data_IF_453850768471
#
_entry.id   IF_453850768471
#
_cell.length_a   1.000
_cell.length_b   1.000
_cell.length_c   1.000
_cell.angle_alpha   90.00
_cell.angle_beta   90.00
_cell.angle_gamma   90.00
#
_symmetry.space_group_name_H-M   'P 1'
#
loop_
_entity.id
_entity.type
_entity.pdbx_description
1 polymer ?
#
# COMPACT_ATOMS: atom_id res chain seq x y z
N UNK A 1 6.20 -24.20 14.98
CA UNK A 1 6.16 -23.15 14.01
C UNK A 1 7.00 -21.47 14.94
N UNK A 2 7.83 -21.94 15.10
CA UNK A 2 8.65 -21.11 16.21
C UNK A 2 9.93 -20.90 15.82
N UNK A 3 10.36 -20.82 14.71
CA UNK A 3 11.87 -21.29 14.18
C UNK A 3 13.08 -20.40 13.60
N UNK A 4 12.06 -19.56 12.82
CA UNK A 4 12.31 -18.94 11.59
C UNK A 4 12.65 -17.01 12.34
N UNK A 5 12.52 -16.83 12.89
CA UNK A 5 12.51 -15.22 13.97
C UNK A 5 13.56 -15.17 14.91
N UNK A 6 13.82 -16.31 15.11
CA UNK A 6 14.74 -16.37 16.82
C UNK A 6 16.67 -16.26 16.00
N UNK A 7 16.81 -15.80 15.15
CA UNK A 7 18.14 -15.34 14.16
C UNK A 7 18.50 -14.48 13.59
N UNK A 8 17.40 -13.17 13.57
CA UNK A 8 17.54 -11.83 12.72
C UNK A 8 17.80 -11.20 14.31
N UNK A 9 18.59 -10.74 14.99
CA UNK A 9 18.79 -9.69 15.76
C UNK A 9 18.77 -8.45 15.03
N UNK A 10 17.23 -8.28 15.77
CA UNK A 10 16.72 -6.45 15.02
C UNK A 10 17.66 -5.40 15.21
N UNK A 11 19.06 -5.73 16.51
CA UNK A 11 19.80 -4.94 16.27
C UNK A 11 20.73 -4.92 15.29
N UNK A 12 20.89 -5.49 14.69
CA UNK A 12 21.72 -5.63 13.11
C UNK A 12 21.16 -5.28 12.02
N UNK A 13 20.20 -5.20 12.30
CA UNK A 13 19.73 -4.17 11.17
C UNK A 13 19.92 -2.46 11.04
N UNK A 14 21.15 -2.41 11.05
CA UNK A 14 21.38 -0.87 10.89
C UNK A 14 20.85 0.01 10.36
N UNK A 15 20.09 0.57 10.65
CA UNK A 15 19.70 1.86 10.01
C UNK A 15 20.38 3.04 10.52
N UNK A 16 21.03 3.30 9.05
CA UNK A 16 22.49 4.26 9.46
C UNK A 16 21.32 5.13 9.66
N UNK A 17 21.75 5.93 10.93
CA UNK A 17 21.06 7.26 10.76
C UNK A 17 21.68 8.59 10.09
N UNK A 18 22.58 7.96 9.14
CA UNK A 18 23.63 8.65 8.23
C UNK A 18 22.71 8.62 6.76
N UNK A 19 21.62 7.29 6.81
CA UNK A 19 21.16 7.42 5.41
C UNK A 19 20.24 8.51 5.33
N UNK A 20 20.51 9.80 4.61
CA UNK A 20 19.47 10.70 4.32
C UNK A 20 18.95 9.66 2.85
N UNK A 21 17.28 9.64 3.54
CA UNK A 21 16.62 9.32 1.42
C UNK A 21 16.13 10.63 1.39
N UNK A 22 15.84 11.15 0.10
CA UNK A 22 16.55 10.59 -0.37
C UNK A 22 18.39 10.93 -0.65
N UNK A 23 19.04 9.90 -1.65
CA UNK A 23 20.28 9.86 -1.33
C UNK A 23 20.87 11.94 -2.17
N UNK A 24 21.52 12.68 -1.28
CA UNK A 24 21.79 13.72 -2.07
C UNK A 24 22.03 13.65 -3.44
N UNK A 25 21.72 14.27 -4.52
CA UNK A 25 21.91 14.60 -6.46
C UNK A 25 21.22 13.91 -6.89
N UNK A 26 20.06 12.87 -7.00
CA UNK A 26 19.14 12.58 -7.81
C UNK A 26 17.98 13.35 -7.73
N UNK A 27 17.93 14.37 -8.64
CA UNK A 27 16.97 15.28 -8.66
C UNK A 27 15.88 14.47 -9.47
N UNK A 28 14.79 13.84 -8.96
CA UNK A 28 13.89 13.64 -10.10
C UNK A 28 12.80 14.70 -10.75
N UNK A 29 13.66 14.79 -11.88
CA UNK A 29 13.08 15.55 -13.11
C UNK A 29 11.56 14.92 -13.22
N UNK A 30 11.02 16.17 -12.82
CA UNK A 30 9.43 16.01 -13.22
C UNK A 30 8.96 16.15 -14.84
N UNK A 31 9.09 14.95 -15.72
CA UNK A 31 8.57 15.19 -17.12
C UNK A 31 7.42 14.95 -17.01
N UNK A 32 7.02 16.32 -17.09
CA UNK A 32 5.61 17.32 -17.54
C UNK A 32 5.35 16.23 -18.77
N UNK A 33 5.02 15.31 -18.98
CA UNK A 33 3.94 14.70 -20.44
C UNK A 33 2.55 14.79 -20.24
N UNK A 34 2.68 16.07 -20.95
CA UNK A 34 1.04 16.43 -21.79
C UNK A 34 1.37 15.21 -22.78
N UNK A 35 -0.07 14.49 -22.78
CA UNK A 35 -0.61 13.47 -23.59
C UNK A 35 -1.99 12.92 -23.41
N UNK A 36 -3.12 13.24 -23.76
CA UNK A 36 -4.22 12.29 -24.58
C UNK A 36 -5.74 12.60 -23.28
N UNK A 37 -6.26 12.89 -22.95
CA UNK A 37 -7.40 12.59 -22.45
C UNK A 37 -7.82 11.11 -23.84
N UNK A 38 -8.15 10.00 -23.47
CA UNK A 38 -8.77 9.28 -24.31
C UNK A 38 -9.62 8.23 -23.06
N UNK A 39 -10.88 8.50 -23.87
CA UNK A 39 -12.43 8.69 -22.64
C UNK A 39 -12.27 7.26 -21.58
N UNK A 40 -12.91 7.09 -20.41
CA UNK A 40 -13.03 6.35 -19.86
C UNK A 40 -13.43 6.21 -18.82
N UNK A 41 -14.97 6.56 -18.66
CA UNK A 41 -15.05 6.87 -16.86
C UNK A 41 -14.76 5.73 -15.84
N UNK A 42 -13.45 6.04 -14.93
CA UNK A 42 -12.99 5.40 -14.24
C UNK A 42 -14.74 5.67 -12.63
N UNK A 43 -14.71 4.65 -12.72
CA UNK A 43 -15.40 4.15 -11.46
C UNK A 43 -14.93 4.35 -10.50
N UNK A 44 -14.78 5.36 -9.86
CA UNK A 44 -14.21 6.11 -8.55
C UNK A 44 -14.57 4.95 -7.55
N UNK A 45 -13.15 4.10 -7.45
CA UNK A 45 -12.89 3.34 -6.73
C UNK A 45 -13.10 3.92 -5.25
N UNK A 46 -13.52 3.15 -4.01
CA UNK A 46 -13.44 4.31 -2.99
C UNK A 46 -12.14 4.00 -2.13
N UNK A 47 -11.15 4.47 -1.96
CA UNK A 47 -10.18 4.75 -1.35
C UNK A 47 -10.32 3.95 0.62
N UNK A 48 -9.61 2.77 0.82
CA UNK A 48 -9.70 2.47 1.74
C UNK A 48 -8.61 2.67 2.57
N UNK A 49 -9.33 3.70 3.65
CA UNK A 49 -8.29 3.86 4.78
C UNK A 49 -8.04 3.37 5.90
N UNK A 50 -6.80 3.52 6.21
CA UNK A 50 -6.69 2.15 6.93
C UNK A 50 -5.89 2.40 8.48
N UNK A 51 -6.05 2.53 9.67
CA UNK A 51 -5.65 3.16 10.71
C UNK A 51 -4.90 1.77 11.58
N UNK A 52 -3.91 2.10 12.73
CA UNK A 52 -3.78 0.84 13.65
C UNK A 52 -4.12 0.44 14.65
N UNK A 53 -5.88 0.42 14.14
CA UNK A 53 -7.10 0.02 15.34
C UNK A 53 -7.88 -0.94 14.28
N UNK A 54 -6.98 -0.89 12.58
CA UNK A 54 -8.41 -1.18 12.06
C UNK A 54 -8.43 -3.19 12.03
N UNK A 55 -9.18 -3.70 11.74
CA UNK A 55 -8.74 -5.09 12.16
C UNK A 55 -8.33 -5.84 10.32
N UNK A 56 -7.15 -6.38 10.36
CA UNK A 56 -6.81 -7.02 9.23
C UNK A 56 -7.54 -8.04 8.53
N UNK A 57 -8.10 -8.87 9.03
CA UNK A 57 -9.70 -9.29 8.02
C UNK A 57 -10.63 -9.07 7.56
N UNK A 58 -11.23 -7.71 8.46
CA UNK A 58 -12.19 -6.84 7.93
C UNK A 58 -11.97 -5.78 6.65
N UNK A 59 -10.55 -5.03 7.04
CA UNK A 59 -9.98 -4.70 5.58
C UNK A 59 -9.97 -5.42 4.61
N UNK A 60 -9.18 -7.25 4.87
CA UNK A 60 -9.05 -7.94 3.43
C UNK A 60 -10.69 -8.24 2.71
N UNK A 61 -11.50 -8.10 3.31
CA UNK A 61 -13.01 -8.19 2.46
C UNK A 61 -13.29 -7.30 1.47
N UNK A 62 -12.75 -6.42 2.31
CA UNK A 62 -13.13 -4.57 1.35
C UNK A 62 -12.44 -4.74 0.10
N UNK A 63 -10.65 -5.18 0.20
CA UNK A 63 -10.05 -5.05 -0.42
C UNK A 63 -10.38 -6.01 -1.94
N UNK A 64 -10.83 -7.42 -1.07
CA UNK A 64 -10.93 -8.81 -2.07
C UNK A 64 -12.31 -7.99 -3.09
N UNK A 65 -13.81 -7.71 -2.18
CA UNK A 65 -14.58 -7.36 -2.79
C UNK A 65 -14.18 -6.20 -3.74
N UNK A 66 -13.57 -5.08 -3.88
CA UNK A 66 -12.92 -4.18 -4.50
C UNK A 66 -12.53 -4.70 -6.00
N UNK A 67 -11.72 -5.29 -5.72
CA UNK A 67 -11.03 -6.14 -6.72
C UNK A 67 -11.82 -6.76 -7.58
N UNK A 68 -13.08 -7.98 -7.23
CA UNK A 68 -13.73 -8.59 -7.50
C UNK A 68 -15.16 -7.96 -8.76
N UNK A 69 -15.16 -6.83 -7.75
CA UNK A 69 -15.57 -5.40 -8.37
C UNK A 69 -15.38 -4.40 -9.55
N UNK A 70 -14.14 -3.79 -9.13
CA UNK A 70 -13.46 -3.12 -10.43
C UNK A 70 -12.12 -3.17 -10.81
N UNK A 71 -11.72 -4.77 -10.17
CA UNK A 71 -10.33 -5.06 -10.94
C UNK A 71 -9.25 -4.35 -10.06
N UNK A 72 -9.68 -3.36 -9.01
CA UNK A 72 -8.45 -2.26 -8.59
C UNK A 72 -9.05 -2.18 -7.23
N UNK A 73 -7.94 -2.20 -6.45
CA UNK A 73 -8.21 -1.33 -4.67
C UNK A 73 -7.26 -0.63 -4.74
N UNK A 74 -7.25 0.17 -4.04
CA UNK A 74 -6.70 1.41 -3.13
C UNK A 74 -6.79 1.63 -2.00
N UNK A 75 -5.47 0.88 -1.04
CA UNK A 75 -5.76 1.03 0.00
C UNK A 75 -4.51 2.13 0.76
N UNK A 76 -5.02 3.12 1.73
CA UNK A 76 -4.11 4.48 2.26
C UNK A 76 -3.49 3.92 3.64
N UNK A 77 -2.30 4.65 4.07
CA UNK A 77 -2.01 4.12 5.25
C UNK A 77 -1.03 5.06 5.99
N UNK A 78 -1.16 5.66 7.27
CA UNK A 78 -0.24 6.57 7.48
C UNK A 78 0.47 6.08 8.78
N UNK A 79 1.69 6.11 8.89
CA UNK A 79 2.34 5.71 10.12
C UNK A 79 2.17 3.72 10.44
N UNK A 80 3.70 4.02 11.50
CA UNK A 80 3.74 2.30 11.26
C UNK A 80 2.72 1.25 11.26
N UNK A 81 1.82 1.61 12.76
CA UNK A 81 0.83 1.16 12.77
C UNK A 81 -0.32 0.54 11.79
N UNK A 82 -0.67 1.86 10.75
CA UNK A 82 -1.42 1.22 9.59
C UNK A 82 -1.24 0.84 8.63
N UNK A 83 0.29 0.99 8.47
CA UNK A 83 0.85 0.67 7.32
C UNK A 83 1.23 -1.02 7.72
N UNK A 84 1.27 -2.12 8.79
CA UNK A 84 1.35 -3.14 9.18
C UNK A 84 0.09 -3.53 9.25
N UNK A 85 -0.98 -2.97 9.44
CA UNK A 85 -2.70 -3.49 9.69
C UNK A 85 -2.72 -3.52 7.62
N UNK A 86 -2.31 -2.59 7.19
CA UNK A 86 -2.46 -2.70 5.63
C UNK A 86 -1.76 -3.55 4.66
N UNK A 87 -1.07 -4.22 5.29
CA UNK A 87 0.02 -5.06 4.98
C UNK A 87 -0.77 -6.52 5.18
N UNK A 88 -1.44 -6.71 6.22
CA UNK A 88 -1.60 -7.78 6.66
C UNK A 88 -2.87 -7.97 5.78
N UNK A 89 -3.94 -7.27 6.09
CA UNK A 89 -5.18 -6.84 4.98
C UNK A 89 -4.84 -7.51 3.55
N UNK A 90 -3.86 -7.11 2.77
CA UNK A 90 -3.49 -7.45 1.72
C UNK A 90 -3.14 -8.62 1.51
N UNK A 91 -2.10 -9.59 2.34
CA UNK A 91 -1.51 -10.89 2.16
C UNK A 91 -3.30 -11.38 2.95
N UNK A 92 -4.08 -11.42 3.69
CA UNK A 92 -5.42 -12.24 3.68
C UNK A 92 -6.10 -11.77 2.26
N UNK A 93 -6.29 -10.58 1.87
CA UNK A 93 -7.08 -10.24 0.72
C UNK A 93 -6.41 -11.24 -0.78
N UNK A 94 -4.96 -11.05 -0.70
CA UNK A 94 -4.53 -12.39 -1.63
C UNK A 94 -4.88 -13.64 -1.31
N UNK A 95 -5.04 -14.25 -0.56
CA UNK A 95 -5.65 -15.67 0.28
C UNK A 95 -7.22 -15.74 -0.67
N UNK A 96 -8.20 -14.43 0.05
CA UNK A 96 -9.35 -14.65 -0.37
C UNK A 96 -9.29 -14.66 -1.85
N UNK A 97 -8.92 -13.62 -2.76
CA UNK A 97 -9.09 -13.48 -4.13
C UNK A 97 -8.11 -15.09 -4.89
N UNK A 98 -7.22 -15.58 -4.58
CA UNK A 98 -6.86 -16.83 -5.17
C UNK A 98 -7.79 -17.79 -5.08
N UNK A 99 -8.78 -18.08 -3.92
CA UNK A 99 -9.79 -18.96 -3.80
C UNK A 99 -10.76 -18.51 -4.88
N UNK A 100 -10.88 -17.30 -5.74
CA UNK A 100 -11.76 -16.99 -6.63
C UNK A 100 -11.79 -16.93 -7.96
N UNK A 101 -9.90 -18.15 -7.83
CA UNK A 101 -9.28 -17.80 -8.99
C UNK A 101 -8.32 -16.68 -9.71
N UNK A 102 -8.74 -15.82 -9.04
CA UNK A 102 -7.91 -14.23 -9.17
C UNK A 102 -6.19 -14.34 -8.12
N UNK A 103 -5.21 -14.56 -9.35
CA UNK A 103 -3.72 -13.79 -8.56
C UNK A 103 -3.69 -12.50 -8.45
N UNK A 104 -3.51 -11.82 -7.21
CA UNK A 104 -3.55 -10.85 -7.54
C UNK A 104 -2.18 -10.29 -6.53
N UNK A 105 -1.67 -8.97 -7.32
CA UNK A 105 -0.55 -8.38 -7.05
C UNK A 105 -0.36 -7.17 -6.08
N UNK A 106 0.57 -6.69 -5.59
CA UNK A 106 0.75 -5.46 -4.41
C UNK A 106 1.78 -4.72 -4.53
N UNK A 107 1.13 -3.21 -5.22
CA UNK A 107 2.17 -2.56 -5.94
C UNK A 107 2.36 -1.10 -4.87
N UNK A 108 3.37 -1.17 -3.74
CA UNK A 108 3.60 -0.23 -2.85
C UNK A 108 4.06 1.60 -3.40
N UNK A 109 3.63 2.11 -2.84
CA UNK A 109 4.04 3.77 -3.41
C UNK A 109 3.83 5.01 -1.98
N UNK A 110 4.69 5.77 -2.07
CA UNK A 110 4.71 6.92 -1.11
C UNK A 110 3.53 8.38 -1.77
N UNK A 111 2.68 8.44 -1.29
CA UNK A 111 1.93 9.32 -1.12
C UNK A 111 1.90 10.74 -0.10
N UNK A 112 1.55 11.76 -0.98
CA UNK A 112 1.47 12.95 0.01
C UNK A 112 -0.35 13.40 0.94
N UNK A 113 -0.89 12.78 1.79
CA UNK A 113 -2.04 13.29 2.03
C UNK A 113 -2.25 14.57 3.19
N UNK A 114 -3.26 15.65 3.14
CA UNK A 114 -3.48 16.43 4.05
C UNK A 114 -4.60 16.16 5.21
N UNK A 115 -3.66 16.18 6.41
CA UNK A 115 -4.31 15.49 7.33
C UNK A 115 -4.86 17.03 8.05
N UNK A 116 -6.02 17.40 8.60
CA UNK A 116 -6.14 18.99 9.11
C UNK A 116 -5.87 19.83 8.18
N UNK A 117 -4.60 20.82 8.59
CA UNK A 117 -3.78 21.40 8.28
C UNK A 117 -2.23 20.96 7.75
N UNK A 118 -2.32 19.86 7.73
CA UNK A 118 -0.41 19.32 7.53
C UNK A 118 -0.42 18.48 6.75
N UNK A 119 0.83 18.29 5.94
CA UNK A 119 0.72 17.57 4.58
C UNK A 119 1.91 17.03 5.50
N UNK A 120 1.05 14.96 5.53
CA UNK A 120 1.58 13.60 6.06
C UNK A 120 2.52 12.78 5.00
N UNK A 121 3.45 12.17 4.83
CA UNK A 121 3.20 11.18 3.99
C UNK A 121 2.59 9.78 4.49
N UNK A 122 1.85 8.84 3.21
CA UNK A 122 1.35 7.66 3.91
C UNK A 122 1.90 6.72 2.38
N UNK A 123 1.72 5.89 2.93
CA UNK A 123 1.83 4.41 2.12
C UNK A 123 0.46 4.60 1.35
N UNK A 124 0.28 4.54 -0.16
CA UNK A 124 -0.54 3.47 -0.86
C UNK A 124 -0.03 2.21 -1.26
N UNK A 125 -0.79 1.53 -1.14
CA UNK A 125 -1.02 0.54 -1.95
C UNK A 125 -2.00 0.06 -3.01
N UNK A 126 -1.76 -0.35 -4.19
CA UNK A 126 -2.55 -0.65 -5.25
C UNK A 126 -2.27 -2.21 -5.25
N UNK A 127 -3.89 -2.69 -4.68
CA UNK A 127 -3.87 -3.99 -5.48
C UNK A 127 -4.95 -4.51 -6.19
N UNK A 128 -4.49 -5.22 -7.25
CA UNK A 128 -4.54 -5.93 -9.04
C UNK A 128 -4.59 -6.80 -9.67
N UNK A 129 -5.45 -7.90 -10.24
CA UNK A 129 -5.49 -8.83 -10.63
C UNK A 129 -3.65 -9.10 -11.57
N UNK A 130 -3.26 -9.90 -12.12
CA UNK A 130 -1.99 -10.04 -12.82
C UNK A 130 -2.19 -10.55 -13.74
#
# INVERSE_FOLDING_TARGET
MERFFSKLDLREIKIGTEASFPPEEEAYQESSRSGGQAGGQKRRSEVLKVSARSRPSAVAGAIAGVVREVGRAEVQAIGAGAANQAIKAVAIARDYLAESGIDAVCLPSFITVTIGNEDRTAIRLIVEPR
#
